data_IF_607456304201
#
_entry.id   IF_607456304201
#
_cell.length_a   1.000
_cell.length_b   1.000
_cell.length_c   1.000
_cell.angle_alpha   90.00
_cell.angle_beta   90.00
_cell.angle_gamma   90.00
#
_symmetry.space_group_name_H-M   'P 1'
#
loop_
_entity.id
_entity.type
_entity.pdbx_description
1 polymer ?
#
# COMPACT_ATOMS: atom_id res chain seq x y z
N UNK A 1 -3.62 7.69 27.89
CA UNK A 1 -3.35 6.24 26.89
C UNK A 1 -2.71 6.99 25.91
N UNK A 2 -1.79 6.83 25.40
CA UNK A 2 -1.11 7.14 24.35
C UNK A 2 -0.99 6.45 23.12
N UNK A 3 -2.27 6.99 22.44
CA UNK A 3 -2.70 6.61 21.03
C UNK A 3 -1.32 5.91 20.68
N UNK A 4 -0.91 4.59 20.25
CA UNK A 4 0.19 4.30 19.38
C UNK A 4 0.30 4.52 17.63
N UNK A 5 0.78 5.25 16.99
CA UNK A 5 -0.09 5.53 15.17
C UNK A 5 -0.29 4.05 15.12
N UNK A 6 -1.10 4.44 14.19
CA UNK A 6 -1.58 2.92 13.05
C UNK A 6 -1.55 3.48 11.87
N UNK A 7 -0.98 2.13 10.98
CA UNK A 7 -0.79 2.34 9.88
C UNK A 7 -1.90 1.54 8.74
N UNK A 8 -2.04 2.26 7.73
CA UNK A 8 -3.10 1.62 6.69
C UNK A 8 -1.90 1.05 5.33
N UNK A 9 -1.99 -0.65 5.37
CA UNK A 9 -1.57 -1.53 3.94
C UNK A 9 -2.42 -0.61 2.81
N UNK A 10 -1.65 -0.08 2.06
CA UNK A 10 -1.96 0.24 0.36
C UNK A 10 -1.44 -0.76 -0.30
N UNK A 11 -1.95 -1.45 -1.47
CA UNK A 11 -1.32 -2.78 -2.21
C UNK A 11 -1.56 -1.49 -3.74
N UNK A 12 -0.33 -1.84 -3.87
CA UNK A 12 0.08 -0.75 -5.11
C UNK A 12 -0.10 -1.45 -6.22
N UNK A 13 -0.99 -1.48 -7.57
CA UNK A 13 -2.07 -2.22 -8.19
C UNK A 13 -1.94 -0.66 -9.85
N UNK A 14 -2.44 -1.95 -10.66
CA UNK A 14 -2.46 -0.45 -12.07
C UNK A 14 -3.90 -0.07 -12.17
N UNK A 15 -4.58 -0.21 -10.74
CA UNK A 15 -6.10 0.58 -10.39
C UNK A 15 -6.22 1.42 -9.77
N UNK A 16 -4.42 1.91 -9.25
CA UNK A 16 -4.55 3.37 -8.90
C UNK A 16 -5.16 4.41 -9.35
N UNK A 17 -5.27 5.22 -8.83
CA UNK A 17 -6.33 6.71 -9.38
C UNK A 17 -7.88 6.24 -9.73
N UNK A 18 -7.98 4.72 -9.46
CA UNK A 18 -9.56 4.16 -9.98
C UNK A 18 -10.08 3.30 -8.68
N UNK A 19 -9.69 2.32 -8.16
CA UNK A 19 -10.33 1.80 -7.52
C UNK A 19 -9.98 1.96 -6.33
N UNK A 20 -8.32 2.68 -6.20
CA UNK A 20 -7.57 3.62 -4.52
C UNK A 20 -7.11 4.32 -5.24
N UNK A 21 -7.97 5.62 -4.49
CA UNK A 21 -7.65 7.31 -5.37
C UNK A 21 -7.14 8.06 -3.73
N UNK A 22 -6.63 9.39 -3.52
CA UNK A 22 -5.88 9.89 -3.14
C UNK A 22 -6.43 11.70 -3.44
N UNK A 23 -7.49 11.88 -2.50
CA UNK A 23 -7.98 13.47 -2.24
C UNK A 23 -6.92 14.03 -1.21
N UNK A 24 -6.87 15.44 -2.14
CA UNK A 24 -6.69 16.47 -0.86
C UNK A 24 -7.31 17.44 -0.75
N UNK A 25 -7.75 17.55 0.75
CA UNK A 25 -8.18 18.56 1.48
C UNK A 25 -7.53 19.78 1.85
N UNK A 26 -7.93 20.81 2.16
CA UNK A 26 -7.15 21.46 2.33
C UNK A 26 -6.84 21.11 4.38
N UNK A 27 -5.24 20.98 4.18
CA UNK A 27 -4.81 19.92 5.37
C UNK A 27 -5.13 19.09 5.80
N UNK A 28 -6.20 18.26 4.83
CA UNK A 28 -5.69 16.92 5.29
C UNK A 28 -5.90 15.95 3.74
N UNK A 29 -5.06 14.48 3.58
CA UNK A 29 -4.90 13.92 2.96
C UNK A 29 -5.50 12.60 3.20
N UNK A 30 -6.93 11.89 2.22
CA UNK A 30 -7.94 11.42 2.15
C UNK A 30 -7.70 10.31 1.07
N UNK A 31 -7.14 8.63 1.21
CA UNK A 31 -7.64 7.86 1.08
C UNK A 31 -8.85 6.83 0.85
N UNK A 32 -9.23 6.79 -0.21
CA UNK A 32 -9.91 5.99 -0.26
C UNK A 32 -10.09 4.72 -1.03
N UNK A 33 -10.46 3.14 -0.19
CA UNK A 33 -10.42 2.36 -1.03
C UNK A 33 -11.82 1.77 -0.79
N UNK A 34 -12.55 0.86 -1.71
CA UNK A 34 -13.67 0.98 -1.93
C UNK A 34 -14.45 1.46 -1.13
N UNK A 35 -14.78 2.42 -1.64
CA UNK A 35 -15.74 3.45 -0.89
C UNK A 35 -14.94 3.61 0.90
N UNK A 36 -14.44 3.19 1.29
CA UNK A 36 -13.85 3.87 2.82
C UNK A 36 -12.39 4.68 2.73
N UNK A 37 -12.82 6.18 3.60
CA UNK A 37 -12.44 7.39 3.40
C UNK A 37 -11.29 6.92 4.64
N UNK A 38 -10.14 7.00 4.01
CA UNK A 38 -9.04 7.07 5.59
C UNK A 38 -8.32 8.29 5.53
N UNK A 39 -8.14 9.08 6.59
CA UNK A 39 -7.35 9.80 6.52
C UNK A 39 -5.63 10.07 6.90
N UNK A 40 -5.12 10.31 6.29
CA UNK A 40 -3.56 9.86 6.73
C UNK A 40 -2.81 10.99 7.10
N UNK A 41 -1.49 10.64 7.35
CA UNK A 41 -0.99 11.90 8.15
C UNK A 41 -0.36 12.89 6.26
N UNK A 42 -0.38 14.10 6.73
CA UNK A 42 0.16 15.03 5.38
C UNK A 42 1.59 14.98 5.63
N UNK A 43 2.17 15.13 7.06
CA UNK A 43 3.84 14.71 6.91
C UNK A 43 3.99 13.58 6.16
N UNK A 44 5.22 13.31 5.71
CA UNK A 44 5.33 12.21 4.71
C UNK A 44 6.36 11.32 5.85
N UNK A 45 7.01 11.82 6.97
CA UNK A 45 7.86 11.57 7.98
C UNK A 45 7.49 10.79 8.61
N UNK A 46 5.91 10.67 9.22
CA UNK A 46 5.35 9.64 9.64
C UNK A 46 5.15 8.24 9.11
N UNK A 47 4.69 8.37 7.97
CA UNK A 47 4.72 7.01 7.02
C UNK A 47 5.98 5.93 7.49
N UNK A 48 6.04 4.42 7.16
CA UNK A 48 6.22 3.48 7.33
C UNK A 48 7.24 3.59 5.76
N UNK A 49 6.70 3.42 5.13
CA UNK A 49 7.39 3.23 3.98
C UNK A 49 7.67 5.10 3.49
N UNK A 50 9.15 5.19 3.31
CA UNK A 50 9.58 6.12 2.57
C UNK A 50 10.45 6.16 1.62
N UNK A 51 10.64 7.68 1.44
CA UNK A 51 11.30 7.92 -0.04
C UNK A 51 12.69 8.54 0.27
N UNK A 52 13.65 8.07 0.24
CA UNK A 52 14.93 8.96 0.80
C UNK A 52 15.64 10.01 -0.65
N UNK A 53 16.23 11.28 -0.11
CA UNK A 53 16.77 11.79 -1.03
C UNK A 53 17.41 11.49 -2.24
N UNK A 54 17.40 10.03 -2.78
CA UNK A 54 18.20 9.86 -3.95
C UNK A 54 16.90 9.20 -4.36
N UNK A 55 16.44 9.27 -4.36
CA UNK A 55 14.05 8.64 -4.84
C UNK A 55 14.22 6.93 -4.66
N UNK A 56 14.90 6.85 -3.64
CA UNK A 56 14.88 5.34 -3.29
C UNK A 56 13.81 4.96 -2.65
N UNK A 57 12.93 3.68 -2.74
CA UNK A 57 11.38 3.33 -1.79
C UNK A 57 12.08 2.34 -0.92
N UNK A 58 11.63 2.57 0.05
CA UNK A 58 12.16 2.03 1.47
C UNK A 58 11.13 1.43 2.42
N UNK A 59 11.23 0.35 3.15
CA UNK A 59 9.89 -0.14 3.59
C UNK A 59 8.83 -0.72 2.93
N UNK A 60 8.62 -1.37 1.75
CA UNK A 60 7.81 -2.01 1.05
C UNK A 60 7.43 -3.17 1.97
N UNK A 61 6.00 -3.04 2.05
CA UNK A 61 5.33 -4.67 3.00
C UNK A 61 4.65 -5.65 1.59
N UNK A 62 5.03 -6.67 1.80
CA UNK A 62 4.76 -7.65 1.25
C UNK A 62 3.43 -8.96 2.28
N UNK A 63 2.45 -8.92 1.47
CA UNK A 63 1.78 -9.63 2.46
C UNK A 63 1.23 -10.75 1.31
N UNK A 64 1.93 -12.48 1.76
CA UNK A 64 2.33 -13.42 1.08
C UNK A 64 0.49 -14.02 1.64
N UNK A 65 0.37 -15.33 0.46
CA UNK A 65 -0.87 -16.12 0.57
C UNK A 65 -2.19 -14.97 0.43
N UNK A 66 -2.19 -13.87 -0.18
CA UNK A 66 -3.17 -12.97 -0.91
C UNK A 66 -3.20 -12.72 -2.03
N UNK A 67 -4.06 -12.35 -2.21
CA UNK A 67 -4.27 -11.64 -4.05
C UNK A 67 -5.12 -10.43 -3.83
N UNK A 68 -5.03 -9.27 -4.98
CA UNK A 68 -6.11 -8.48 -4.85
C UNK A 68 -7.12 -8.54 -5.53
N UNK A 69 -8.20 -8.18 -4.89
CA UNK A 69 -9.17 -7.85 -6.07
C UNK A 69 -8.87 -6.18 -6.70
N UNK A 70 -8.50 -5.97 -8.08
CA UNK A 70 -8.34 -4.66 -8.81
C UNK A 70 -9.53 -4.05 -8.75
N UNK A 71 -10.66 -4.19 -8.65
CA UNK A 71 -11.99 -3.37 -8.88
C UNK A 71 -12.15 -2.56 -7.43
N UNK A 72 -11.49 -3.38 -6.25
CA UNK A 72 -12.33 -2.78 -4.45
C UNK A 72 -10.72 -2.46 -4.20
N UNK A 73 -9.72 -2.96 -4.66
CA UNK A 73 -8.41 -2.76 -4.17
C UNK A 73 -7.92 -3.42 -2.50
N UNK A 74 -9.09 -4.24 -2.35
CA UNK A 74 -8.96 -5.10 -0.81
C UNK A 74 -8.18 -6.67 -1.84
N UNK A 75 -7.74 -6.90 -0.38
CA UNK A 75 -6.76 -8.39 -0.36
C UNK A 75 -7.98 -9.49 -0.27
N UNK A 76 -7.67 -10.88 -0.79
CA UNK A 76 -8.90 -11.82 -0.57
C UNK A 76 -7.32 -13.07 -0.35
N UNK A 77 -7.66 -13.83 0.60
CA UNK A 77 -7.16 -14.84 1.19
C UNK A 77 -7.16 -15.82 -0.05
N UNK A 78 -5.89 -16.47 -0.28
CA UNK A 78 -5.98 -17.58 -1.54
C UNK A 78 -5.39 -18.93 -0.79
N UNK A 79 -4.83 -19.24 0.53
CA UNK A 79 -3.77 -20.15 1.16
C UNK A 79 -2.52 -20.52 0.43
N UNK A 80 -2.17 -19.84 -0.95
CA UNK A 80 -1.65 -20.39 -1.90
C UNK A 80 -0.16 -19.37 -1.58
N UNK A 81 1.02 -19.87 -1.01
CA UNK A 81 2.05 -19.08 -0.37
C UNK A 81 3.14 -18.41 -1.47
N UNK A 82 2.87 -18.92 -2.94
CA UNK A 82 3.11 -18.45 -4.11
C UNK A 82 2.41 -17.09 -4.33
N UNK A 83 1.31 -16.84 -3.89
CA UNK A 83 0.57 -15.46 -4.36
C UNK A 83 1.18 -14.41 -3.01
N UNK A 84 0.93 -13.09 -3.70
CA UNK A 84 1.89 -12.23 -3.05
C UNK A 84 0.82 -10.71 -3.57
N UNK A 85 0.73 -9.93 -2.50
CA UNK A 85 0.72 -8.08 -2.41
C UNK A 85 1.42 -7.33 -2.06
N UNK A 86 1.89 -6.45 -3.05
CA UNK A 86 3.29 -5.34 -2.54
C UNK A 86 2.48 -4.55 -2.19
N UNK A 87 2.77 -3.66 -0.91
CA UNK A 87 2.66 -2.37 -0.95
C UNK A 87 3.26 -0.90 -0.12
N UNK A 88 2.56 -0.07 0.07
CA UNK A 88 3.22 0.69 0.96
C UNK A 88 2.40 0.78 2.75
N UNK A 89 3.17 1.35 3.33
CA UNK A 89 2.26 1.09 5.29
C UNK A 89 2.39 2.93 5.21
N UNK A 90 1.27 3.80 5.17
CA UNK A 90 1.15 5.06 5.25
C UNK A 90 0.50 5.18 6.76
N UNK A 91 0.69 6.42 7.66
CA UNK A 91 0.38 6.74 8.83
C UNK A 91 -1.26 7.52 8.60
N UNK A 92 -1.70 7.12 9.41
CA UNK A 92 -3.83 7.42 9.37
C UNK A 92 -3.52 8.45 10.88
N UNK A 93 -4.20 9.41 10.77
CA UNK A 93 -4.50 10.18 11.82
C UNK A 93 -5.36 9.98 12.19
N UNK A 94 -6.35 9.42 12.08
CA UNK A 94 -7.53 9.01 13.25
C UNK A 94 -7.36 6.99 13.23
N UNK A 95 -7.71 6.70 14.37
CA UNK A 95 -8.06 4.96 14.55
C UNK A 95 -9.37 4.82 13.34
N UNK A 96 -8.71 3.34 12.64
CA UNK A 96 -8.83 3.26 11.70
C UNK A 96 -9.65 1.66 12.01
N UNK A 97 -11.35 1.87 11.47
CA UNK A 97 -11.60 0.50 11.68
C UNK A 97 -11.27 -0.02 10.10
N UNK A 98 -10.59 -0.75 10.02
CA UNK A 98 -10.46 -2.03 8.83
C UNK A 98 -11.10 -3.07 9.52
N UNK A 99 -10.89 -4.51 8.16
CA UNK A 99 -11.35 -5.94 8.35
C UNK A 99 -10.45 -6.53 9.21
N UNK A 100 -8.99 -6.32 9.25
CA UNK A 100 -8.16 -6.64 10.16
C UNK A 100 -6.87 -6.00 10.81
N UNK A 101 -7.08 -5.76 11.43
CA UNK A 101 -5.90 -4.80 12.53
C UNK A 101 -5.04 -5.83 13.28
N UNK A 102 -3.74 -5.39 13.18
CA UNK A 102 -2.96 -6.46 13.53
C UNK A 102 -2.07 -5.46 14.33
N UNK A 103 -1.22 -5.95 15.40
CA UNK A 103 -0.70 -5.06 16.49
C UNK A 103 0.86 -6.11 16.56
N UNK A 104 2.10 -6.30 16.08
CA UNK A 104 2.89 -6.70 15.99
C UNK A 104 4.21 -6.16 15.53
N UNK A 105 5.53 -7.30 15.91
CA UNK A 105 6.93 -7.07 15.95
C UNK A 105 7.31 -6.70 14.38
N UNK A 106 7.67 -5.35 14.53
CA UNK A 106 8.00 -5.44 13.03
C UNK A 106 8.77 -6.38 12.36
N UNK A 107 10.04 -7.35 13.02
CA UNK A 107 10.95 -8.69 13.01
C UNK A 107 9.94 -9.66 12.16
N UNK A 108 8.64 -9.26 12.64
CA UNK A 108 7.51 -10.51 11.68
C UNK A 108 6.94 -10.30 10.77
N UNK A 109 7.48 -8.83 10.39
CA UNK A 109 6.77 -8.62 8.98
C UNK A 109 7.62 -8.87 7.58
N UNK A 110 6.98 -9.31 6.45
CA UNK A 110 7.77 -9.16 5.25
C UNK A 110 7.98 -7.84 4.57
N UNK A 111 8.77 -7.44 5.14
CA UNK A 111 9.35 -5.77 4.50
C UNK A 111 10.97 -6.23 3.40
N UNK A 112 10.38 -5.33 2.30
CA UNK A 112 11.99 -5.25 1.67
C UNK A 112 12.50 -3.92 1.59
N UNK A 113 13.30 -3.82 1.11
CA UNK A 113 14.64 -2.54 1.13
C UNK A 113 14.17 -1.55 2.29
N UNK A 114 14.63 -2.66 3.67
CA UNK A 114 14.50 -1.81 5.00
C UNK A 114 15.05 -1.08 5.53
N UNK A 115 14.41 0.02 5.64
CA UNK A 115 14.83 1.42 6.51
C UNK A 115 14.77 1.59 7.55
N UNK A 116 15.21 2.47 8.25
CA UNK A 116 14.19 2.82 9.78
C UNK A 116 12.92 2.33 9.44
N UNK A 117 12.47 1.62 10.74
CA UNK A 117 11.22 1.43 11.33
C UNK A 117 11.18 1.19 12.77
N UNK A 118 10.36 1.27 13.77
CA UNK A 118 9.82 0.86 14.67
C UNK A 118 10.00 -0.20 14.90
N UNK A 119 10.33 -0.34 16.43
CA UNK A 119 9.94 -2.28 16.50
C UNK A 119 8.99 -2.77 16.45
N UNK A 120 7.17 -2.20 16.70
CA UNK A 120 6.32 -2.63 16.62
C UNK A 120 5.11 -1.46 16.01
N UNK A 121 4.67 -2.56 15.13
CA UNK A 121 3.38 -1.67 14.31
C UNK A 121 1.84 -2.06 14.41
N UNK A 122 1.19 -1.07 14.29
CA UNK A 122 -0.64 -1.66 13.91
C UNK A 122 -0.75 -1.58 12.77
N UNK A 123 -0.90 -2.22 11.92
CA UNK A 123 -1.16 -2.55 10.55
C UNK A 123 -2.60 -2.84 10.21
N UNK A 124 -3.31 -1.55 9.45
CA UNK A 124 -4.86 -2.40 8.88
C UNK A 124 -4.60 -2.75 7.46
N UNK A 125 -5.03 -3.60 7.73
CA UNK A 125 -5.65 -4.23 6.13
C UNK A 125 -7.31 -4.65 6.10
N UNK A 126 -7.20 -3.85 4.71
CA UNK A 126 -8.59 -4.16 4.16
C UNK A 126 -8.32 -5.65 3.37
N UNK A 127 -9.62 -6.32 3.63
CA UNK A 127 -9.85 -7.63 3.34
C UNK A 127 -11.29 -8.04 2.62
N UNK A 128 -11.19 -8.86 1.90
CA UNK A 128 -12.87 -9.39 1.43
C UNK A 128 -12.51 -10.88 2.06
N UNK A 129 -13.80 -11.49 2.36
CA UNK A 129 -14.29 -12.82 2.27
C UNK A 129 -13.97 -13.42 0.79
N UNK A 130 -13.28 -14.42 0.30
CA UNK A 130 -13.55 -15.45 -0.68
C UNK A 130 -15.05 -15.61 -1.49
N UNK A 131 -14.89 -15.73 -2.43
CA UNK A 131 -16.80 -16.30 -2.82
C UNK A 131 -16.16 -17.62 -2.83
N UNK A 132 -17.70 -18.47 -3.02
CA UNK A 132 -17.16 -20.31 -3.01
C UNK A 132 -17.10 -20.55 -4.17
N UNK A 133 -16.60 -19.59 -5.41
CA UNK A 133 -16.17 -20.24 -6.38
C UNK A 133 -14.49 -20.20 -6.47
N UNK A 134 -14.33 -21.21 -7.48
CA UNK A 134 -12.57 -21.02 -7.52
C UNK A 134 -11.84 -19.80 -8.00
N UNK A 135 -10.96 -19.78 -6.87
CA UNK A 135 -9.90 -18.47 -6.88
C UNK A 135 -8.97 -18.68 -8.08
N UNK A 136 -9.21 -18.07 -9.16
CA UNK A 136 -7.90 -18.38 -9.99
C UNK A 136 -7.43 -16.67 -9.81
N UNK A 137 -6.20 -17.09 -10.11
CA UNK A 137 -4.96 -15.62 -9.65
C UNK A 137 -4.16 -15.57 -10.83
N UNK A 138 -3.56 -14.40 -11.19
CA UNK A 138 -2.58 -13.76 -12.03
C UNK A 138 -2.05 -12.80 -11.75
N UNK A 139 -1.07 -13.68 -12.07
CA UNK A 139 0.49 -12.09 -11.69
C UNK A 139 0.36 -11.23 -12.32
N UNK A 140 0.76 -10.04 -12.02
CA UNK A 140 0.77 -8.76 -12.66
C UNK A 140 2.02 -7.77 -12.01
N UNK A 141 2.25 -6.90 -13.35
CA UNK A 141 3.26 -6.20 -12.89
C UNK A 141 2.63 -4.29 -13.33
N UNK A 142 3.43 -3.49 -12.58
CA UNK A 142 2.76 -1.67 -12.70
C UNK A 142 3.04 -2.07 -14.20
N UNK A 143 1.99 -1.47 -15.12
CA UNK A 143 2.36 -0.93 -16.70
C UNK A 143 2.80 0.22 -17.09
N UNK A 144 2.78 0.35 -17.93
CA UNK A 144 3.76 1.99 -18.42
C UNK A 144 2.24 2.86 -18.98
N UNK A 145 1.19 2.17 -18.98
CA UNK A 145 0.05 2.56 -18.97
C UNK A 145 -0.83 3.78 -17.47
N UNK A 146 -0.28 3.04 -16.60
CA UNK A 146 -0.70 2.85 -14.91
C UNK A 146 0.49 3.92 -14.60
N UNK A 147 1.86 3.69 -15.19
CA UNK A 147 2.49 4.23 -14.33
C UNK A 147 2.68 5.35 -13.63
N UNK A 148 2.63 6.59 -14.65
CA UNK A 148 2.35 7.85 -14.43
C UNK A 148 1.09 8.60 -13.18
N UNK A 149 0.15 7.70 -12.92
CA UNK A 149 -0.92 7.34 -12.03
C UNK A 149 -0.64 6.96 -10.77
N UNK A 150 0.12 5.76 -10.74
CA UNK A 150 0.91 5.39 -9.64
C UNK A 150 1.82 6.09 -8.99
N UNK A 151 2.83 6.85 -9.79
CA UNK A 151 4.16 8.09 -9.69
C UNK A 151 3.21 9.31 -8.45
N UNK A 152 2.19 9.44 -9.57
CA UNK A 152 1.31 10.65 -8.61
C UNK A 152 0.85 10.08 -7.53
N UNK A 153 0.22 9.15 -6.93
CA UNK A 153 -0.05 8.81 -6.48
C UNK A 153 1.03 8.83 -4.71
N UNK A 154 2.35 7.97 -5.27
CA UNK A 154 3.55 8.62 -4.80
C UNK A 154 3.49 9.89 -4.09
N UNK A 155 3.80 10.80 -5.48
CA UNK A 155 4.66 11.89 -4.98
C UNK A 155 2.95 12.78 -4.22
N UNK A 156 1.89 12.50 -4.13
CA UNK A 156 0.98 13.04 -3.65
C UNK A 156 0.67 12.59 -1.66
N UNK A 157 1.65 11.64 -1.81
CA UNK A 157 1.46 11.03 -0.53
C UNK A 157 3.76 11.26 0.04
N UNK A 158 4.26 11.68 -0.51
CA UNK A 158 5.58 11.83 -0.20
C UNK A 158 6.21 12.75 -0.56
N UNK A 159 5.98 13.63 -1.26
CA UNK A 159 6.04 14.85 -1.96
C UNK A 159 7.54 14.55 -2.59
N UNK A 160 7.25 14.05 -3.48
CA UNK A 160 9.19 13.75 -4.14
C UNK A 160 9.50 14.86 -4.66
N UNK A 161 10.93 14.96 -4.24
CA UNK A 161 11.69 16.27 -5.31
C UNK A 161 11.70 15.57 -6.89
N UNK A 162 11.04 16.81 -7.95
CA UNK A 162 11.18 16.53 -9.70
C UNK A 162 12.11 16.00 -9.72
N UNK A 163 13.45 16.12 -9.50
CA UNK A 163 14.66 15.60 -9.54
C UNK A 163 15.03 13.92 -9.54
N UNK A 164 14.15 13.32 -9.04
CA UNK A 164 14.04 12.12 -8.51
C UNK A 164 13.02 10.91 -9.19
N UNK A 165 12.19 11.95 -10.17
CA UNK A 165 10.53 11.44 -10.84
C UNK A 165 11.01 10.16 -11.11
N UNK A 166 12.13 10.19 -12.54
CA UNK A 166 12.10 8.86 -13.16
C UNK A 166 13.13 8.22 -12.64
N UNK A 167 13.78 7.91 -11.25
CA UNK A 167 14.21 6.98 -9.81
C UNK A 167 13.55 6.60 -9.78
N UNK A 168 12.54 7.03 -8.97
CA UNK A 168 10.68 7.04 -8.32
C UNK A 168 9.73 6.07 -9.38
N UNK A 169 9.81 6.19 -10.16
CA UNK A 169 9.12 5.36 -11.50
C UNK A 169 9.77 4.02 -11.69
N UNK A 170 10.76 4.15 -12.04
CA UNK A 170 11.55 3.04 -12.05
C UNK A 170 11.61 2.18 -11.07
N UNK A 171 11.67 2.36 -9.86
CA UNK A 171 11.59 1.42 -8.60
C UNK A 171 10.11 0.95 -8.38
N UNK A 172 9.31 1.87 -9.21
CA UNK A 172 7.78 1.47 -9.11
C UNK A 172 8.09 0.05 -9.73
N UNK A 173 8.05 0.37 -11.11
CA UNK A 173 8.20 -0.88 -11.81
C UNK A 173 8.65 -1.78 -11.70
N UNK A 174 9.95 -2.21 -11.03
CA UNK A 174 10.82 -3.05 -10.07
C UNK A 174 9.86 -3.66 -9.07
N UNK A 175 10.01 -2.67 -8.24
CA UNK A 175 9.37 -3.62 -6.71
C UNK A 175 8.01 -3.72 -7.01
N UNK A 176 6.76 -3.05 -7.61
CA UNK A 176 5.14 -3.37 -7.23
C UNK A 176 5.07 -4.36 -8.79
N UNK A 177 4.97 -5.55 -8.50
CA UNK A 177 4.79 -6.38 -8.73
C UNK A 177 3.68 -7.66 -7.66
N UNK A 178 2.47 -7.98 -8.39
CA UNK A 178 1.12 -8.64 -7.16
C UNK A 178 0.43 -10.03 -7.94
N UNK A 179 -0.34 -10.53 -7.21
CA UNK A 179 -1.35 -11.31 -7.81
C UNK A 179 -2.62 -10.50 -7.59
N UNK A 180 -3.57 -10.90 -8.58
CA UNK A 180 -4.19 -10.67 -8.89
C UNK A 180 -5.78 -11.40 -8.90
N UNK A 181 -6.68 -11.09 -8.51
CA UNK A 181 -7.73 -12.54 -8.85
C UNK A 181 -8.60 -12.04 -10.05
N UNK A 182 -8.37 -13.26 -11.46
CA UNK A 182 -8.78 -13.01 -12.33
C UNK A 182 -10.14 -13.49 -12.83
N UNK A 183 -10.69 -12.60 -13.13
CA UNK A 183 -12.03 -12.66 -13.31
C UNK A 183 -12.63 -12.99 -15.02
#
# INVERSE_FOLDING_TARGET
MSSSTEYVFIPIINKIGNSITITNNSGSKTINISGQNIEISTNSSNHITSIDERGNIHNVLVITNYVVNENSGKLIPTLDPCDYVKGILVAVRDQLQSTLKLKLQTSKLYILRKGRIPNELTVNIFTETPSSNTINTKFKTINDNNLDKVYNFFNEIYQIDPSNQEKVKKDIKELFNYYALSQ
#
